data_IF_115110805348
#
_entry.id   IF_115110805348
#
_cell.length_a   1.000
_cell.length_b   1.000
_cell.length_c   1.000
_cell.angle_alpha   90.00
_cell.angle_beta   90.00
_cell.angle_gamma   90.00
#
_symmetry.space_group_name_H-M   'P 1'
#
loop_
_entity.id
_entity.type
_entity.pdbx_description
1 polymer ?
#
# COMPACT_ATOMS: atom_id res chain seq x y z
N UNK A 1 -20.72 -10.30 -20.98
CA UNK A 1 -20.41 -9.01 -19.69
C UNK A 1 -20.65 -7.97 -19.96
N UNK A 2 -21.70 -7.40 -19.99
CA UNK A 2 -21.96 -5.37 -19.85
C UNK A 2 -21.07 -4.99 -18.35
N UNK A 3 -19.64 -4.47 -18.77
CA UNK A 3 -18.55 -4.17 -17.91
C UNK A 3 -19.51 -2.35 -17.37
N UNK A 4 -20.58 -2.39 -16.42
CA UNK A 4 -20.81 -1.02 -15.96
C UNK A 4 -20.33 -0.68 -15.33
N UNK A 5 -19.55 0.43 -15.00
CA UNK A 5 -18.49 1.22 -14.02
C UNK A 5 -19.34 1.69 -12.71
N UNK A 6 -20.81 1.89 -13.19
CA UNK A 6 -21.83 1.59 -11.74
C UNK A 6 -22.19 0.37 -11.21
N UNK A 7 -21.82 -0.37 -11.89
CA UNK A 7 -21.73 -2.08 -10.59
C UNK A 7 -20.94 -2.23 -9.73
N UNK A 8 -19.36 -1.66 -10.07
CA UNK A 8 -18.80 -1.72 -9.35
C UNK A 8 -18.55 -0.71 -8.10
N UNK A 9 -19.43 0.43 -8.19
CA UNK A 9 -19.84 1.46 -6.87
C UNK A 9 -20.72 0.88 -5.70
N UNK A 10 -20.58 -0.30 -6.06
CA UNK A 10 -21.77 -0.90 -5.30
C UNK A 10 -21.15 -1.77 -3.81
N UNK A 11 -20.96 -1.72 -2.61
CA UNK A 11 -19.93 -2.50 -2.09
C UNK A 11 -20.43 -3.79 -2.11
N UNK A 12 -21.90 -4.36 -1.65
CA UNK A 12 -22.42 -5.55 -1.79
C UNK A 12 -21.60 -6.56 -3.17
N UNK A 13 -21.29 -5.98 -4.44
CA UNK A 13 -20.97 -6.12 -5.64
C UNK A 13 -19.28 -6.40 -5.47
N UNK A 14 -18.50 -5.14 -5.34
CA UNK A 14 -17.06 -5.76 -4.15
C UNK A 14 -17.03 -6.68 -3.49
N UNK A 15 -17.66 -6.88 -2.43
CA UNK A 15 -17.57 -8.02 -1.41
C UNK A 15 -18.02 -9.25 -1.98
N UNK A 16 -18.75 -9.67 -3.14
CA UNK A 16 -19.10 -10.64 -4.30
C UNK A 16 -17.85 -10.93 -4.76
N UNK A 17 -17.48 -10.27 -5.89
CA UNK A 17 -15.78 -10.46 -6.34
C UNK A 17 -14.31 -10.41 -5.70
N UNK A 18 -14.40 -9.71 -4.26
CA UNK A 18 -13.29 -9.74 -3.78
C UNK A 18 -13.50 -11.58 -2.96
N UNK A 19 -14.39 -11.90 -2.92
CA UNK A 19 -14.81 -13.34 -2.46
C UNK A 19 -14.60 -14.36 -3.08
N UNK A 20 -14.93 -13.97 -4.58
CA UNK A 20 -14.50 -14.86 -5.76
C UNK A 20 -12.54 -14.68 -6.03
N UNK A 21 -11.91 -13.50 -6.03
CA UNK A 21 -11.04 -13.32 -6.21
C UNK A 21 -9.66 -13.58 -5.37
N UNK A 22 -10.07 -13.62 -4.36
CA UNK A 22 -8.96 -14.09 -3.17
C UNK A 22 -8.31 -14.90 -3.56
N UNK A 23 -9.26 -16.19 -3.94
CA UNK A 23 -8.62 -17.38 -3.30
C UNK A 23 -7.41 -17.67 -5.01
N UNK A 24 -7.36 -16.95 -5.97
CA UNK A 24 -6.64 -16.57 -7.49
C UNK A 24 -5.54 -16.05 -7.13
N UNK A 25 -5.59 -14.85 -6.11
CA UNK A 25 -4.72 -13.77 -5.44
C UNK A 25 -3.90 -14.43 -4.78
N UNK A 26 -4.48 -15.17 -3.88
CA UNK A 26 -3.69 -16.13 -2.80
C UNK A 26 -2.35 -16.67 -4.04
N UNK A 27 -3.29 -17.47 -4.28
CA UNK A 27 -2.23 -18.22 -5.37
C UNK A 27 -1.12 -18.59 -6.69
N UNK A 28 -1.47 -16.74 -7.15
CA UNK A 28 -0.81 -16.42 -7.97
C UNK A 28 0.32 -15.64 -6.71
N UNK A 29 0.28 -15.16 -6.18
CA UNK A 29 0.81 -14.32 -4.80
C UNK A 29 1.90 -15.53 -4.55
N UNK A 30 1.45 -16.73 -3.91
CA UNK A 30 2.16 -17.93 -3.41
C UNK A 30 3.31 -18.31 -4.69
N UNK A 31 2.56 -18.75 -5.31
CA UNK A 31 3.69 -18.89 -6.67
C UNK A 31 4.69 -18.01 -7.25
N UNK A 32 4.32 -16.79 -7.43
CA UNK A 32 4.76 -15.50 -7.95
C UNK A 32 6.17 -15.44 -6.74
N UNK A 33 5.88 -15.77 -5.53
CA UNK A 33 6.68 -15.68 -4.48
C UNK A 33 7.70 -16.99 -4.72
N UNK A 34 7.13 -18.17 -4.83
CA UNK A 34 7.80 -19.36 -4.99
C UNK A 34 9.22 -19.56 -5.93
N UNK A 35 8.35 -18.67 -7.50
CA UNK A 35 9.12 -18.37 -8.45
C UNK A 35 10.50 -17.63 -8.66
N UNK A 36 10.01 -16.03 -8.19
CA UNK A 36 11.01 -15.58 -7.28
C UNK A 36 11.83 -15.49 -6.46
N UNK A 37 11.67 -16.46 -5.47
CA UNK A 37 12.92 -17.02 -5.03
C UNK A 37 13.58 -18.10 -5.40
N UNK A 38 13.00 -19.24 -6.08
CA UNK A 38 13.75 -19.90 -6.84
C UNK A 38 14.84 -19.11 -7.74
N UNK A 39 14.53 -18.32 -7.90
CA UNK A 39 15.11 -17.00 -8.92
C UNK A 39 16.42 -16.71 -8.39
N UNK A 40 15.84 -15.77 -7.20
CA UNK A 40 16.66 -15.48 -6.60
C UNK A 40 17.85 -16.01 -6.16
N UNK A 41 17.90 -17.01 -5.07
CA UNK A 41 19.02 -18.00 -4.81
C UNK A 41 19.42 -18.54 -6.42
N UNK A 42 19.17 -18.79 -7.21
CA UNK A 42 19.67 -18.89 -8.85
C UNK A 42 20.33 -17.99 -9.28
N UNK A 43 20.33 -16.31 -8.92
CA UNK A 43 21.09 -15.62 -9.57
C UNK A 43 22.58 -15.91 -9.37
N UNK A 44 23.56 -15.53 -10.06
CA UNK A 44 24.79 -15.35 -9.62
C UNK A 44 24.66 -14.42 -9.12
N UNK A 45 26.33 -14.43 -8.42
CA UNK A 45 27.19 -13.12 -7.63
C UNK A 45 27.05 -12.05 -8.37
N UNK A 46 26.94 -10.37 -7.86
CA UNK A 46 27.00 -9.03 -8.44
C UNK A 46 28.74 -9.13 -9.10
N UNK A 47 29.00 -8.54 -10.03
CA UNK A 47 30.29 -8.51 -9.95
C UNK A 47 31.14 -7.37 -9.42
N UNK A 48 30.61 -6.55 -8.94
CA UNK A 48 31.07 -5.44 -7.74
C UNK A 48 30.83 -6.03 -6.71
N UNK A 49 29.01 -5.84 -6.28
CA UNK A 49 28.91 -6.20 -5.13
C UNK A 49 28.54 -7.51 -4.13
N UNK A 50 29.03 -8.84 -4.95
CA UNK A 50 28.84 -10.09 -4.62
C UNK A 50 27.52 -10.75 -4.34
N UNK A 51 27.59 -11.32 -2.91
CA UNK A 51 26.44 -11.60 -2.47
C UNK A 51 25.55 -10.79 -2.18
N UNK A 52 26.10 -9.55 -1.42
CA UNK A 52 24.66 -8.55 -1.30
C UNK A 52 24.21 -7.81 -1.99
N UNK A 53 24.21 -7.98 -3.33
CA UNK A 53 23.19 -7.68 -4.26
C UNK A 53 21.94 -8.52 -4.27
N UNK A 54 21.83 -9.79 -3.42
CA UNK A 54 20.64 -10.31 -3.47
C UNK A 54 19.43 -9.24 -3.05
N UNK A 55 20.16 -8.24 -1.41
CA UNK A 55 19.08 -7.75 -1.09
C UNK A 55 18.31 -7.23 -2.06
N UNK A 56 18.80 -6.98 -3.25
CA UNK A 56 18.11 -5.79 -4.13
C UNK A 56 16.93 -6.68 -4.56
N UNK A 57 16.57 -7.73 -4.40
CA UNK A 57 15.15 -8.82 -4.36
C UNK A 57 14.05 -8.58 -3.40
N UNK A 58 14.51 -8.02 -2.58
CA UNK A 58 13.54 -7.53 -1.18
C UNK A 58 13.47 -6.14 -1.28
N UNK A 59 14.49 -5.16 -1.58
CA UNK A 59 14.53 -4.05 -1.01
C UNK A 59 14.24 -3.07 -2.50
N UNK A 60 14.14 -3.50 -3.67
CA UNK A 60 14.01 -2.97 -5.07
C UNK A 60 12.44 -2.78 -5.29
N UNK A 61 11.83 -4.71 -4.89
CA UNK A 61 10.24 -4.41 -4.82
C UNK A 61 9.41 -3.89 -3.68
N UNK A 62 9.99 -4.03 -2.56
CA UNK A 62 9.44 -2.99 -1.61
C UNK A 62 9.32 -1.53 -1.81
N UNK A 63 10.40 -0.95 -2.36
CA UNK A 63 10.07 0.47 -2.55
C UNK A 63 9.41 0.81 -3.56
N UNK A 64 9.05 0.01 -4.94
CA UNK A 64 8.13 -0.02 -5.63
C UNK A 64 6.71 -0.13 -4.89
N UNK A 65 6.81 -1.26 -4.48
CA UNK A 65 5.54 -1.29 -3.81
C UNK A 65 5.01 -0.16 -3.57
N UNK A 66 5.76 0.40 -2.19
CA UNK A 66 5.67 1.30 -1.43
C UNK A 66 5.20 2.84 -2.10
N UNK A 67 6.01 2.70 -3.42
CA UNK A 67 5.20 4.22 -3.67
C UNK A 67 3.91 3.84 -5.18
N UNK A 68 3.85 3.04 -5.40
CA UNK A 68 2.39 2.20 -5.65
C UNK A 68 1.18 2.30 -4.92
N UNK A 69 1.46 2.18 -3.48
CA UNK A 69 0.55 1.69 -2.88
C UNK A 69 0.30 3.31 -2.41
N UNK A 70 1.24 4.30 -2.51
CA UNK A 70 0.96 5.75 -2.26
C UNK A 70 0.19 6.32 -3.39
N UNK A 71 0.64 6.06 -4.48
CA UNK A 71 -0.25 6.66 -5.96
C UNK A 71 -1.75 5.61 -5.96
N UNK A 72 -2.14 4.61 -5.61
CA UNK A 72 -3.44 4.03 -5.37
C UNK A 72 -3.71 5.14 -4.16
N UNK A 73 -3.33 5.39 -2.91
CA UNK A 73 -3.86 6.43 -2.63
C UNK A 73 -4.35 7.55 -2.80
N UNK A 74 -3.40 8.22 -3.77
CA UNK A 74 -3.19 9.59 -3.99
C UNK A 74 -4.68 9.24 -5.33
N UNK A 75 -5.04 8.53 -5.86
CA UNK A 75 -6.08 8.08 -7.08
C UNK A 75 -7.28 7.45 -6.30
N UNK A 76 -7.37 7.26 -5.37
CA UNK A 76 -8.50 7.07 -4.60
C UNK A 76 -8.95 8.38 -3.88
N UNK A 77 -8.04 9.34 -3.23
CA UNK A 77 -8.30 10.90 -2.94
C UNK A 77 -9.28 11.53 -3.84
N UNK A 78 -8.69 11.06 -5.15
CA UNK A 78 -9.06 12.22 -5.65
C UNK A 78 -10.85 11.74 -6.66
N UNK A 79 -10.78 10.12 -6.47
CA UNK A 79 -11.87 8.96 -5.90
C UNK A 79 -12.88 9.81 -5.04
N UNK A 80 -12.25 10.09 -3.92
CA UNK A 80 -13.11 10.67 -2.81
C UNK A 80 -14.08 12.03 -2.71
N UNK A 81 -12.54 13.32 -3.18
CA UNK A 81 -13.12 14.56 -3.58
C UNK A 81 -13.84 14.36 -4.79
N UNK A 82 -13.58 14.52 -6.00
CA UNK A 82 -14.52 14.92 -6.86
C UNK A 82 -15.39 13.86 -7.78
N UNK A 83 -15.71 12.70 -7.03
CA UNK A 83 -16.59 12.06 -7.76
C UNK A 83 -17.22 11.16 -6.42
N UNK A 84 -16.88 11.38 -5.21
CA UNK A 84 -17.76 10.92 -4.15
C UNK A 84 -17.89 9.52 -4.33
N UNK A 85 -17.16 8.99 -4.73
CA UNK A 85 -17.14 7.06 -5.10
C UNK A 85 -17.10 6.36 -3.83
N UNK A 86 -18.20 5.47 -3.49
CA UNK A 86 -18.18 4.93 -2.61
C UNK A 86 -17.07 4.41 -1.47
N UNK A 87 -16.43 3.72 -2.17
CA UNK A 87 -15.45 2.83 -2.28
C UNK A 87 -13.77 3.32 -1.86
N UNK A 88 -13.78 4.61 -2.35
CA UNK A 88 -12.29 5.42 -2.05
C UNK A 88 -11.64 5.33 -0.81
N UNK A 89 -12.63 6.21 0.08
CA UNK A 89 -12.60 6.00 1.46
C UNK A 89 -11.77 4.87 2.27
N UNK A 90 -12.35 3.77 1.96
CA UNK A 90 -12.22 2.17 2.46
C UNK A 90 -10.55 2.20 1.63
N UNK A 91 -10.43 1.90 0.27
CA UNK A 91 -9.72 1.57 -0.33
C UNK A 91 -8.60 2.52 -0.06
N UNK A 92 -8.18 4.22 -0.48
CA UNK A 92 -7.13 5.29 0.62
C UNK A 92 -6.72 4.30 2.15
N UNK A 93 -7.96 4.41 2.67
CA UNK A 93 -8.18 3.66 4.63
C UNK A 93 -7.14 2.47 4.50
N UNK A 94 -7.12 1.69 3.89
CA UNK A 94 -6.79 -0.12 3.83
C UNK A 94 -5.60 -0.44 3.18
N UNK A 95 -5.17 0.97 2.39
CA UNK A 95 -3.55 1.02 1.67
C UNK A 95 -2.75 1.84 2.57
N UNK A 96 -2.73 2.72 3.47
CA UNK A 96 -1.98 3.47 4.20
C UNK A 96 -0.55 2.13 5.18
N UNK A 97 -1.62 1.72 5.77
CA UNK A 97 -0.62 0.84 6.91
C UNK A 97 0.32 -0.15 5.70
N UNK A 98 -0.66 -0.75 4.76
CA UNK A 98 0.49 -1.71 3.74
C UNK A 98 1.67 -0.77 2.86
N UNK A 99 1.35 0.64 2.28
CA UNK A 99 2.47 1.05 1.87
C UNK A 99 3.08 1.60 3.24
N UNK A 100 2.75 2.24 4.15
CA UNK A 100 3.65 1.92 5.39
C UNK A 100 5.08 0.94 5.42
N UNK A 101 4.13 -0.82 5.51
CA UNK A 101 5.35 -1.64 5.60
C UNK A 101 5.94 -1.48 4.90
N UNK A 102 5.27 -1.54 3.77
CA UNK A 102 6.85 -1.95 2.34
C UNK A 102 7.90 -0.59 2.25
N UNK A 103 7.16 0.94 3.23
CA UNK A 103 8.19 1.87 2.87
C UNK A 103 9.43 1.07 4.15
N UNK A 104 9.10 0.93 5.32
CA UNK A 104 9.75 0.48 6.67
C UNK A 104 10.97 -0.67 5.91
N UNK A 105 9.58 -1.93 5.29
CA UNK A 105 11.28 -2.93 5.01
C UNK A 105 12.27 -2.27 4.04
N UNK A 106 11.44 -1.49 2.84
CA UNK A 106 12.70 -0.63 1.82
C UNK A 106 14.23 0.22 2.44
N UNK A 107 13.52 0.68 4.28
CA UNK A 107 14.14 1.83 4.73
C UNK A 107 15.12 0.67 5.36
N UNK A 108 14.88 -0.23 6.26
CA UNK A 108 15.51 -1.43 6.54
C UNK A 108 16.67 -1.77 5.90
N UNK A 109 16.06 -2.69 4.84
CA UNK A 109 16.98 -3.21 3.56
C UNK A 109 17.71 -2.42 2.84
N UNK A 110 17.71 -1.15 2.79
CA UNK A 110 18.24 -0.24 2.09
C UNK A 110 19.40 -0.13 2.76
N UNK A 111 19.22 0.75 4.03
CA UNK A 111 20.26 0.65 5.00
C UNK A 111 21.08 -0.64 5.52
N UNK A 112 20.88 -1.69 5.75
CA UNK A 112 21.76 -3.22 5.50
C UNK A 112 22.65 -3.07 4.30
N UNK A 113 22.10 -2.92 3.10
CA UNK A 113 22.49 -2.58 1.75
C UNK A 113 23.40 -1.68 1.82
N UNK A 114 23.20 -0.86 2.46
CA UNK A 114 24.20 0.45 2.26
C UNK A 114 25.30 0.44 2.67
N UNK A 115 25.42 -0.58 4.00
CA UNK A 115 26.63 -0.63 4.65
C UNK A 115 27.94 -1.21 4.32
N UNK A 116 27.49 -2.65 3.47
CA UNK A 116 28.81 -3.21 2.72
C UNK A 116 28.93 -2.53 1.27
N UNK A 117 28.34 -1.43 1.00
CA UNK A 117 28.22 -1.19 -0.22
C UNK A 117 29.03 0.63 -0.45
N UNK A 118 28.62 1.30 0.41
CA UNK A 118 28.90 2.55 1.02
C UNK A 118 29.53 3.13 2.22
N UNK A 119 29.59 1.55 3.11
CA UNK A 119 30.29 1.67 4.33
C UNK A 119 29.48 2.66 5.78
N UNK A 120 28.59 3.04 4.75
CA UNK A 120 27.35 3.60 6.23
C UNK A 120 25.99 2.74 6.12
N UNK A 121 25.08 3.03 7.09
CA UNK A 121 23.57 2.48 7.04
C UNK A 121 23.07 3.81 6.97
N UNK A 122 23.40 5.08 6.70
CA UNK A 122 22.62 6.52 6.64
C UNK A 122 23.51 7.46 6.17
N UNK A 123 22.83 8.09 5.50
CA UNK A 123 23.71 9.39 5.36
C UNK A 123 22.14 10.13 4.43
N UNK A 124 22.23 11.62 4.92
CA UNK A 124 21.20 12.24 5.06
C UNK A 124 21.16 13.00 3.39
N UNK A 125 21.33 12.08 2.61
CA UNK A 125 20.86 13.12 0.98
C UNK A 125 19.63 12.51 0.44
N UNK A 126 19.19 13.09 -0.73
CA UNK A 126 17.94 13.66 -1.46
C UNK A 126 16.53 11.90 -1.25
N UNK A 127 17.57 11.00 -1.48
CA UNK A 127 16.75 10.00 -1.63
C UNK A 127 16.29 8.95 -0.67
N UNK A 128 17.16 8.97 0.33
CA UNK A 128 17.06 7.89 1.68
C UNK A 128 16.24 9.11 2.50
N UNK A 129 16.24 10.60 2.72
CA UNK A 129 15.43 11.29 3.36
C UNK A 129 13.90 11.64 2.84
N UNK A 130 13.71 11.31 1.40
CA UNK A 130 12.49 11.27 0.85
C UNK A 130 12.10 10.40 1.38
N UNK A 131 12.82 9.26 1.13
CA UNK A 131 12.11 7.68 1.46
C UNK A 131 11.89 7.63 2.78
N UNK A 132 12.51 8.42 3.94
CA UNK A 132 12.24 8.54 5.13
C UNK A 132 10.48 9.59 5.54
N UNK A 133 10.54 10.38 4.90
CA UNK A 133 9.38 11.62 4.89
C UNK A 133 8.06 10.92 4.24
N UNK A 134 8.53 9.65 3.05
CA UNK A 134 7.38 9.04 2.64
C UNK A 134 6.95 7.95 4.13
N UNK A 135 7.89 7.70 4.28
CA UNK A 135 7.30 6.90 5.82
C UNK A 135 6.45 7.34 6.84
N UNK A 136 7.08 8.90 7.19
CA UNK A 136 6.36 9.68 7.89
C UNK A 136 5.02 10.42 7.48
N UNK A 137 4.67 10.29 6.36
CA UNK A 137 3.54 11.11 5.71
C UNK A 137 2.76 9.72 5.52
N UNK A 138 3.10 8.17 5.33
CA UNK A 138 2.44 7.20 5.88
C UNK A 138 2.24 6.99 7.37
N UNK A 139 2.67 7.21 8.37
CA UNK A 139 2.40 7.26 9.59
C UNK A 139 1.31 8.38 10.11
N UNK A 140 1.58 9.24 9.49
CA UNK A 140 0.68 10.33 9.39
C UNK A 140 -0.89 10.66 9.32
N UNK A 141 -0.98 9.80 7.69
CA UNK A 141 -2.22 9.56 7.42
C UNK A 141 -2.63 8.42 7.80
N UNK A 142 -2.27 7.74 8.73
CA UNK A 142 -3.15 6.42 9.77
C UNK A 142 -3.44 6.97 10.84
N UNK A 143 -2.92 8.05 11.63
CA UNK A 143 -3.07 8.60 12.70
C UNK A 143 -4.30 9.39 12.43
N UNK A 144 -4.15 10.63 11.22
CA UNK A 144 -5.77 10.83 10.90
C UNK A 144 -6.69 10.13 10.75
N UNK A 145 -6.60 9.03 10.38
CA UNK A 145 -7.53 8.27 10.27
C UNK A 145 -8.04 7.87 11.53
N UNK A 146 -7.44 7.63 12.36
CA UNK A 146 -7.62 7.46 13.79
C UNK A 146 -7.73 8.16 14.93
N UNK A 147 -7.16 9.38 14.30
CA UNK A 147 -7.97 10.74 15.64
C UNK A 147 -9.41 11.45 15.39
N UNK A 148 -9.14 11.24 14.04
CA UNK A 148 -10.81 11.96 13.36
C UNK A 148 -11.96 11.33 13.88
N UNK A 149 -12.84 11.49 14.86
CA UNK A 149 -13.87 10.56 15.27
C UNK A 149 -15.07 10.69 13.53
N UNK A 150 -14.90 12.06 13.34
CA UNK A 150 -15.75 11.39 12.32
C UNK A 150 -15.76 11.21 11.03
N UNK A 151 -16.26 10.18 10.46
CA UNK A 151 -15.75 9.44 8.80
C UNK A 151 -15.98 10.63 7.63
N UNK A 152 -16.52 10.97 7.82
CA UNK A 152 -16.77 11.94 6.54
C UNK A 152 -15.38 13.28 6.63
N UNK A 153 -15.67 13.69 7.53
CA UNK A 153 -14.40 14.77 8.09
C UNK A 153 -12.53 14.06 7.87
N UNK A 154 -12.49 12.46 8.22
CA UNK A 154 -11.76 12.21 8.63
C UNK A 154 -11.05 11.78 7.18
N UNK A 155 -11.96 11.16 6.12
CA UNK A 155 -11.77 11.17 4.58
C UNK A 155 -11.51 12.41 4.30
N UNK A 156 -11.81 13.32 4.62
CA UNK A 156 -11.68 14.33 3.43
C UNK A 156 -10.24 15.22 3.98
N UNK A 157 -9.95 15.15 5.05
CA UNK A 157 -8.62 15.57 5.87
C UNK A 157 -7.25 14.71 5.06
N UNK A 158 -7.54 13.81 5.37
CA UNK A 158 -6.77 12.15 4.55
C UNK A 158 -6.34 12.56 3.27
N UNK A 159 -7.91 12.50 2.20
CA UNK A 159 -7.13 12.81 1.29
C UNK A 159 -7.14 14.09 0.71
N UNK A 160 -6.86 15.17 1.04
CA UNK A 160 -5.98 16.57 1.02
C UNK A 160 -4.59 16.02 1.56
N UNK A 161 -4.49 15.58 2.05
CA UNK A 161 -3.03 15.35 2.87
C UNK A 161 -2.08 14.53 2.20
N UNK A 162 -3.49 13.65 1.58
CA UNK A 162 -2.61 12.10 0.67
C UNK A 162 -2.83 12.96 -1.01
N UNK A 163 -2.93 13.58 -1.04
CA UNK A 163 -2.55 14.28 -2.43
C UNK A 163 -1.65 15.56 -2.62
N UNK A 164 -1.63 16.30 -1.33
CA UNK A 164 -0.25 17.02 -1.13
C UNK A 164 0.80 16.04 -0.61
N UNK A 165 0.76 14.86 0.01
CA UNK A 165 2.02 14.02 0.25
C UNK A 165 2.84 13.38 -1.35
N UNK A 166 1.25 13.08 -2.20
CA UNK A 166 1.73 12.59 -3.71
C UNK A 166 2.76 13.35 -4.38
N UNK A 167 3.22 14.63 -3.76
CA UNK A 167 4.58 15.44 -4.23
C UNK A 167 5.91 14.88 -4.01
N UNK A 168 5.85 13.83 -2.65
CA UNK A 168 7.02 13.21 -2.71
C UNK A 168 7.09 12.22 -3.15
N UNK A 169 6.30 11.40 -4.06
CA UNK A 169 6.47 10.38 -4.99
C UNK A 169 7.54 11.03 -5.87
N UNK A 170 6.75 11.59 -6.74
CA UNK A 170 8.33 11.97 -7.94
C UNK A 170 9.72 12.84 -7.44
N UNK A 171 9.77 13.22 -6.18
CA UNK A 171 10.78 13.79 -5.66
C UNK A 171 11.53 12.61 -5.40
N UNK A 172 11.16 11.31 -4.97
CA UNK A 172 11.89 10.02 -4.12
C UNK A 172 12.42 9.21 -6.03
N UNK A 173 11.34 9.56 -6.77
CA UNK A 173 11.30 9.12 -8.21
C UNK A 173 12.91 9.74 -9.29
N UNK A 174 13.16 10.83 -8.84
CA UNK A 174 13.72 11.63 -9.63
C UNK A 174 15.31 11.91 -8.44
N UNK A 175 15.01 11.88 -7.32
CA UNK A 175 15.94 12.23 -6.54
C UNK A 175 17.52 12.00 -6.92
N UNK A 176 17.73 11.14 -7.67
CA UNK A 176 19.45 10.23 -8.14
C UNK A 176 19.77 11.47 -9.52
N UNK A 177 18.32 11.47 -10.12
CA UNK A 177 18.82 12.38 -11.57
C UNK A 177 18.92 14.01 -10.71
N UNK A 178 18.33 14.73 -9.70
CA UNK A 178 18.02 16.14 -9.23
C UNK A 178 19.10 16.80 -8.53
N UNK A 179 19.84 15.09 -7.80
CA UNK A 179 20.60 15.53 -6.61
C UNK A 179 22.17 14.39 -6.97
N UNK A 180 23.40 14.75 -6.15
CA UNK A 180 24.30 13.81 -5.91
C UNK A 180 23.74 12.76 -4.88
N UNK A 181 23.56 11.63 -4.82
CA UNK A 181 23.53 10.87 -4.00
C UNK A 181 24.21 9.33 -3.45
N UNK A 182 24.43 8.58 -2.72
CA UNK A 182 24.84 7.23 -2.80
C UNK A 182 24.60 6.29 -3.62
N UNK A 183 22.95 6.64 -3.73
CA UNK A 183 22.04 6.05 -5.15
C UNK A 183 22.33 5.71 -6.41
N UNK A 184 23.09 4.81 -6.85
CA UNK A 184 22.97 4.77 -7.92
C UNK A 184 21.52 5.23 -9.11
N UNK A 185 21.95 5.89 -10.31
CA UNK A 185 20.67 5.53 -11.13
C UNK A 185 19.86 4.82 -11.60
N UNK A 186 18.79 5.06 -12.12
CA UNK A 186 17.94 3.72 -12.50
C UNK A 186 18.24 2.60 -12.90
N UNK A 187 18.26 1.38 -12.67
CA UNK A 187 18.93 0.64 -13.64
C UNK A 187 18.39 -0.46 -14.04
N UNK A 188 17.21 -0.67 -13.94
CA UNK A 188 15.85 -1.62 -14.80
C UNK A 188 15.12 -0.97 -15.52
N UNK A 189 14.33 0.50 -15.43
CA UNK A 189 13.69 1.06 -16.29
C UNK A 189 14.50 2.30 -16.93
N UNK A 190 15.47 2.37 -17.88
CA UNK A 190 15.87 3.01 -18.87
C UNK A 190 16.10 3.10 -19.97
N UNK A 191 15.40 4.15 -20.71
CA UNK A 191 15.14 4.70 -22.00
C UNK A 191 16.33 3.55 -23.04
N UNK A 192 17.49 3.13 -22.91
CA UNK A 192 18.31 2.54 -23.61
C UNK A 192 17.48 1.22 -22.88
N UNK A 193 17.51 0.84 -22.49
CA UNK A 193 16.98 -0.58 -21.80
C UNK A 193 17.73 -1.08 -20.25
N UNK A 194 17.72 -2.36 -20.06
CA UNK A 194 18.01 -2.36 -18.62
C UNK A 194 19.34 -2.70 -19.02
N UNK A 195 20.01 -2.08 -17.18
CA UNK A 195 21.57 -2.36 -17.42
C UNK A 195 22.30 -3.37 -16.54
N UNK A 196 20.90 -4.28 -16.54
CA UNK A 196 20.83 -5.39 -15.10
C UNK A 196 21.20 -6.98 -16.48
N UNK A 197 22.14 -7.36 -16.21
CA UNK A 197 22.09 -8.67 -16.59
C UNK A 197 20.72 -9.88 -16.78
N UNK A 198 20.54 -10.28 -17.71
CA UNK A 198 19.23 -10.91 -18.05
C UNK A 198 19.09 -12.58 -16.69
N UNK A 199 20.00 -12.88 -16.67
CA UNK A 199 20.28 -13.35 -15.67
C UNK A 199 19.88 -12.84 -14.16
N UNK A 200 20.13 -11.86 -13.72
CA UNK A 200 19.68 -11.45 -12.49
C UNK A 200 18.42 -10.05 -12.56
N UNK A 201 17.62 -9.85 -13.93
CA UNK A 201 17.03 -8.99 -14.03
C UNK A 201 15.81 -9.61 -13.75
N UNK A 202 15.49 -11.40 -14.72
CA UNK A 202 14.28 -11.34 -14.23
C UNK A 202 13.86 -12.28 -12.86
N UNK A 203 14.66 -12.33 -11.96
CA UNK A 203 14.55 -12.85 -10.49
C UNK A 203 13.62 -11.66 -9.92
N UNK A 204 14.41 -10.40 -10.22
CA UNK A 204 13.76 -9.03 -10.03
C UNK A 204 12.69 -8.73 -10.10
N UNK A 205 12.40 -8.89 -11.41
CA UNK A 205 10.97 -8.52 -11.94
C UNK A 205 9.85 -9.49 -11.04
N UNK A 206 10.25 -10.80 -11.43
CA UNK A 206 9.01 -11.83 -10.45
C UNK A 206 8.75 -11.22 -8.94
N UNK A 207 9.90 -11.06 -8.58
CA UNK A 207 10.09 -10.73 -7.26
C UNK A 207 9.25 -9.45 -7.07
N UNK A 208 9.28 -8.26 -7.99
CA UNK A 208 8.32 -6.43 -7.93
C UNK A 208 6.74 -7.00 -8.72
N UNK A 209 6.64 -8.37 -9.26
CA UNK A 209 5.21 -8.77 -9.13
C UNK A 209 4.58 -9.52 -7.77
N UNK A 210 5.83 -10.32 -7.12
CA UNK A 210 5.19 -11.19 -5.93
C UNK A 210 4.63 -9.80 -5.38
N UNK A 211 5.58 -9.32 -5.10
CA UNK A 211 5.23 -8.00 -4.04
C UNK A 211 4.11 -6.77 -4.27
N UNK A 212 3.75 -7.24 -5.60
CA UNK A 212 2.87 -5.90 -6.09
C UNK A 212 1.72 -7.05 -6.25
N UNK A 213 1.68 -8.63 -6.19
CA UNK A 213 0.20 -9.35 -5.97
C UNK A 213 0.15 -9.51 -4.54
N UNK A 214 0.88 -9.43 -3.69
CA UNK A 214 0.87 -9.63 -2.35
C UNK A 214 0.42 -7.82 -1.71
N UNK A 215 0.55 -7.37 -1.97
CA UNK A 215 -0.10 -6.11 -1.83
C UNK A 215 -1.32 -6.05 -2.54
N UNK A 216 -1.66 -6.19 -3.25
CA UNK A 216 -3.03 -6.61 -4.28
C UNK A 216 -3.94 -7.52 -3.37
N UNK A 217 -3.42 -8.67 -2.82
CA UNK A 217 -4.35 -9.59 -1.75
C UNK A 217 -4.53 -9.07 -0.74
N UNK A 218 -3.52 -8.49 -0.10
CA UNK A 218 -3.56 -7.61 1.55
C UNK A 218 -4.49 -6.71 1.39
N UNK A 219 -4.68 -5.56 0.66
CA UNK A 219 -5.43 -4.90 0.03
C UNK A 219 -6.75 -5.14 -0.25
N UNK A 220 -7.10 -6.51 -0.62
CA UNK A 220 -8.21 -6.53 -1.23
C UNK A 220 -8.80 -7.10 0.00
N UNK A 221 -7.97 -7.97 0.73
CA UNK A 221 -8.89 -8.29 2.06
C UNK A 221 -9.36 -6.78 3.14
N UNK A 222 -8.09 -5.98 3.09
CA UNK A 222 -8.15 -4.85 4.35
C UNK A 222 -9.84 -3.91 4.05
N UNK A 223 -9.86 -3.97 2.71
CA UNK A 223 -10.72 -2.75 1.78
C UNK A 223 -12.37 -3.81 1.96
N UNK A 224 -12.05 -4.90 2.25
CA UNK A 224 -13.10 -5.92 2.36
C UNK A 224 -13.93 -5.82 4.03
N UNK A 225 -12.30 -5.92 4.72
CA UNK A 225 -12.66 -6.40 6.29
C UNK A 225 -13.32 -4.67 6.40
N UNK A 226 -12.56 -3.21 6.09
CA UNK A 226 -13.26 -2.18 6.44
C UNK A 226 -14.69 -1.57 5.88
N UNK A 227 -14.80 -2.16 4.69
CA UNK A 227 -16.62 -1.94 4.05
C UNK A 227 -17.31 -2.95 5.35
N UNK A 228 -17.11 -4.38 5.82
CA UNK A 228 -18.30 -4.78 6.37
C UNK A 228 -17.65 -4.56 8.31
N UNK A 229 -16.83 -3.65 8.64
CA UNK A 229 -16.74 -3.13 9.66
C UNK A 229 -18.04 -1.76 9.74
N UNK A 230 -17.65 -1.14 8.57
CA UNK A 230 -18.84 0.10 8.52
C UNK A 230 -20.08 -0.28 8.65
N UNK A 231 -20.07 -1.17 8.00
CA UNK A 231 -21.49 -1.92 8.01
C UNK A 231 -22.10 -2.61 9.34
N UNK A 232 -21.63 -2.96 10.06
CA UNK A 232 -21.70 -3.55 11.61
C UNK A 232 -21.75 -2.37 12.38
N UNK A 233 -20.47 -1.46 12.79
CA UNK A 233 -21.25 0.26 12.72
C UNK A 233 -22.56 0.27 13.12
N UNK A 234 -23.26 0.58 11.63
CA UNK A 234 -24.40 1.32 10.55
C UNK A 234 -25.38 0.46 11.22
N UNK A 235 -25.12 -0.92 11.39
CA UNK A 235 -26.42 -1.82 12.03
C UNK A 235 -26.41 -1.60 13.33
N UNK A 236 -25.26 -1.44 14.21
CA UNK A 236 -25.47 -1.51 15.85
C UNK A 236 -26.10 0.12 16.21
N UNK A 237 -25.42 1.09 15.11
CA UNK A 237 -26.31 2.40 15.31
C UNK A 237 -27.57 2.08 15.53
N UNK A 238 -28.22 1.84 14.16
CA UNK A 238 -29.69 1.20 13.78
C UNK A 238 -30.36 0.55 14.82
N UNK A 239 -29.46 -0.53 15.26
CA UNK A 239 -30.14 -1.30 16.20
C UNK A 239 -30.03 -0.55 17.69
N UNK A 240 -29.42 0.31 17.79
CA UNK A 240 -29.54 1.23 18.97
C UNK A 240 -30.86 2.53 19.27
N UNK A 241 -30.32 2.72 18.33
CA UNK A 241 -31.95 3.82 17.35
C UNK A 241 -33.45 2.85 17.95
N UNK A 242 -33.59 2.07 17.43
CA UNK A 242 -34.51 1.14 17.50
C UNK A 242 -34.94 0.39 18.69
N UNK A 243 -33.88 0.22 19.53
CA UNK A 243 -34.07 -0.09 21.04
C UNK A 243 -34.43 0.74 21.64
N UNK A 244 -34.18 2.08 21.27
CA UNK A 244 -34.80 3.38 22.57
C UNK A 244 -35.84 3.58 22.54
N UNK A 245 -37.08 3.24 20.98
CA UNK A 245 -37.89 3.76 21.23
C UNK A 245 -38.94 2.86 21.77
N UNK A 246 -38.27 1.47 21.28
CA UNK A 246 -38.96 0.03 22.15
C UNK A 246 -38.99 0.29 23.89
N UNK A 247 -38.23 0.34 24.36
CA UNK A 247 -37.60 0.83 25.66
C UNK A 247 -39.07 2.36 26.05
N UNK A 248 -38.86 3.27 25.43
CA UNK A 248 -39.82 4.49 26.06
C UNK A 248 -41.16 3.93 25.80
N UNK A 249 -41.91 3.01 25.32
CA UNK A 249 -43.20 3.08 24.80
C UNK A 249 -43.47 1.15 25.93
N UNK A 250 -42.44 0.74 26.87
CA UNK A 250 -42.60 -0.44 27.70
C UNK A 250 -43.81 0.20 28.89
N UNK A 251 -44.32 0.09 29.47
CA UNK A 251 -45.10 0.42 30.97
C UNK A 251 -44.02 0.62 31.81
N UNK A 252 -44.09 1.17 33.13
CA UNK A 252 -42.91 1.49 33.81
C UNK A 252 -42.99 0.52 35.00
N UNK A 253 -43.71 -0.34 34.67
CA UNK A 253 -43.48 -1.61 35.79
C UNK A 253 -42.36 -2.98 35.22
N UNK A 254 -42.32 -2.73 33.27
CA UNK A 254 -41.41 -4.00 32.95
C UNK A 254 -39.18 -3.17 32.52
N UNK A 255 -39.73 -1.70 32.48
CA UNK A 255 -38.14 -1.36 31.87
C UNK A 255 -37.10 -1.37 33.45
N UNK A 256 -37.63 -2.23 35.00
CA UNK A 256 -36.98 -1.97 36.13
C UNK A 256 -36.71 -3.16 35.99
N UNK A 257 -36.74 -4.45 35.62
CA UNK A 257 -36.60 -5.73 36.07
C UNK A 257 -35.21 -6.26 35.22
#
# INVERSE_FOLDING_TARGET
MKLSFTAYSNPGNFLRIAAKLLPWLWGSTAFAFALGLFGTFGAPADYQQGETARIMYIHVPAAWTAMLAYTLMATSALGSLVWRHPLADATQKAAAPLGAAFTFICLVTGALWGKPMWGTYWVWDARLTSVLVLFLIYLGLIALWQTIEDPSRAARAVSIMTLVGFINIPIVKFSVDWWNTLHQPASVFRMEGSAIAGSMLWPLIVMALAYTLLFATLHVMAVRNEIMRRRARRLAITLAAVGEPAMARMPPAEAAS
#
